data_IF_635904795540
#
_entry.id   IF_635904795540
#
_cell.length_a   1.000
_cell.length_b   1.000
_cell.length_c   1.000
_cell.angle_alpha   90.00
_cell.angle_beta   90.00
_cell.angle_gamma   90.00
#
_symmetry.space_group_name_H-M   'P 1'
#
loop_
_entity.id
_entity.type
_entity.pdbx_description
1 polymer ?
#
# COMPACT_ATOMS: atom_id res chain seq x y z
N UNK A 1 31.58 -27.06 -45.34
CA UNK A 1 30.69 -25.80 -44.14
C UNK A 1 29.52 -26.65 -43.70
N UNK A 2 29.85 -27.16 -42.00
CA UNK A 2 28.76 -28.16 -41.65
C UNK A 2 28.22 -27.09 -40.89
N UNK A 3 26.82 -26.64 -41.13
CA UNK A 3 26.42 -25.68 -40.01
C UNK A 3 25.95 -26.93 -38.26
N UNK A 4 26.43 -26.29 -37.69
CA UNK A 4 26.76 -26.83 -36.01
C UNK A 4 25.20 -25.94 -35.88
N UNK A 5 24.16 -26.98 -35.38
CA UNK A 5 22.79 -26.48 -34.86
C UNK A 5 23.14 -26.05 -33.64
N UNK A 6 22.71 -24.55 -33.22
CA UNK A 6 22.97 -24.18 -31.92
C UNK A 6 22.59 -25.33 -30.51
N UNK A 7 23.65 -25.02 -29.89
CA UNK A 7 23.00 -25.67 -28.74
C UNK A 7 21.29 -25.54 -27.80
N UNK A 8 20.74 -26.87 -28.32
CA UNK A 8 19.45 -27.04 -27.12
C UNK A 8 20.05 -26.20 -26.07
N UNK A 9 19.53 -25.07 -25.74
CA UNK A 9 19.24 -24.83 -24.41
C UNK A 9 18.66 -25.61 -23.34
N UNK A 10 19.36 -25.82 -22.16
CA UNK A 10 18.67 -26.83 -21.24
C UNK A 10 18.47 -26.57 -20.80
N UNK A 11 17.04 -27.98 -20.43
CA UNK A 11 15.21 -27.55 -20.26
C UNK A 11 15.57 -26.79 -18.70
N UNK A 12 15.51 -25.53 -18.04
CA UNK A 12 15.05 -25.07 -17.34
C UNK A 12 13.52 -25.65 -16.30
N UNK A 13 14.05 -26.27 -15.06
CA UNK A 13 12.74 -26.87 -14.53
C UNK A 13 12.40 -25.89 -13.87
N UNK A 14 11.32 -25.24 -14.27
CA UNK A 14 10.63 -24.11 -13.78
C UNK A 14 9.08 -24.45 -13.53
N UNK A 15 8.44 -24.45 -12.27
CA UNK A 15 6.88 -24.50 -11.78
C UNK A 15 6.40 -24.05 -12.82
N UNK A 16 5.08 -25.14 -12.69
CA UNK A 16 4.14 -24.36 -13.72
C UNK A 16 3.65 -23.09 -13.46
N UNK A 17 3.52 -22.91 -12.12
CA UNK A 17 2.58 -22.11 -11.32
C UNK A 17 3.39 -21.12 -10.32
N UNK A 18 3.69 -20.14 -9.89
CA UNK A 18 4.36 -19.34 -8.59
C UNK A 18 3.62 -20.05 -7.32
N UNK A 19 4.45 -19.59 -6.46
CA UNK A 19 3.48 -19.79 -5.00
C UNK A 19 2.50 -18.92 -4.99
N UNK A 20 1.62 -19.39 -4.60
CA UNK A 20 0.86 -18.73 -4.20
C UNK A 20 0.21 -17.34 -3.03
N UNK A 21 0.65 -18.48 -1.96
CA UNK A 21 0.92 -18.04 -0.40
C UNK A 21 1.74 -18.71 0.30
N UNK A 22 2.78 -18.06 1.22
CA UNK A 22 3.90 -18.82 2.06
C UNK A 22 3.42 -19.61 2.83
N UNK A 23 4.63 -19.80 3.46
CA UNK A 23 4.00 -21.06 4.57
C UNK A 23 3.71 -19.97 5.68
N UNK A 24 2.57 -21.15 6.22
CA UNK A 24 1.68 -20.77 7.17
C UNK A 24 2.18 -19.95 7.87
N UNK A 25 2.41 -18.63 9.13
CA UNK A 25 2.87 -18.19 9.92
C UNK A 25 3.85 -17.32 9.68
N UNK A 26 4.83 -17.71 8.78
CA UNK A 26 6.12 -16.81 8.14
C UNK A 26 5.66 -15.55 8.52
N UNK A 27 4.67 -14.68 7.60
CA UNK A 27 4.38 -13.51 6.80
C UNK A 27 3.79 -12.38 8.27
N UNK A 28 3.63 -13.08 9.73
CA UNK A 28 3.52 -12.20 10.63
C UNK A 28 4.73 -11.96 11.31
N UNK A 29 5.41 -12.61 11.46
CA UNK A 29 7.12 -12.70 11.82
C UNK A 29 7.95 -11.77 10.86
N UNK A 30 7.99 -12.33 9.76
CA UNK A 30 8.79 -11.21 9.21
C UNK A 30 7.95 -9.83 9.00
N UNK A 31 7.01 -9.12 9.05
CA UNK A 31 6.36 -8.26 9.06
C UNK A 31 6.70 -7.49 10.45
N UNK A 32 6.92 -7.85 11.73
CA UNK A 32 7.46 -7.44 12.36
C UNK A 32 9.04 -7.20 12.29
N UNK A 33 10.20 -8.06 12.14
CA UNK A 33 11.30 -7.98 12.01
C UNK A 33 11.98 -7.96 10.93
N UNK A 34 11.31 -7.21 9.57
CA UNK A 34 11.79 -7.25 8.61
C UNK A 34 12.68 -5.67 8.38
N UNK A 35 13.77 -5.52 7.65
CA UNK A 35 14.60 -4.69 7.39
C UNK A 35 14.34 -4.30 5.75
N UNK A 36 13.48 -4.99 4.80
CA UNK A 36 13.86 -5.18 3.71
C UNK A 36 12.22 -3.87 3.12
N UNK A 37 13.48 -2.73 2.66
CA UNK A 37 12.87 -1.22 1.75
C UNK A 37 11.67 -1.71 1.08
N UNK A 38 11.56 -3.11 0.72
CA UNK A 38 10.25 -3.49 0.13
C UNK A 38 9.29 -3.88 0.58
N UNK A 39 9.43 -4.90 1.73
CA UNK A 39 8.47 -4.99 2.12
C UNK A 39 7.97 -3.90 2.99
N UNK A 40 8.38 -3.44 4.08
CA UNK A 40 8.40 -2.18 4.46
C UNK A 40 7.57 -1.11 3.78
N UNK A 41 7.80 -1.00 2.37
CA UNK A 41 7.10 0.16 1.05
C UNK A 41 5.80 -0.50 0.83
N UNK A 42 5.63 -1.61 0.89
CA UNK A 42 4.23 -2.92 0.81
C UNK A 42 3.07 -2.60 2.02
N UNK A 43 4.42 -2.47 3.10
CA UNK A 43 2.85 -2.32 4.48
C UNK A 43 2.88 -0.66 4.71
N UNK A 44 3.78 -0.08 4.23
CA UNK A 44 2.95 1.68 4.07
C UNK A 44 1.64 1.72 3.07
N UNK A 45 1.97 1.07 2.09
CA UNK A 45 0.47 1.24 0.98
C UNK A 45 -0.61 0.58 1.41
N UNK A 46 -0.19 -0.42 2.08
CA UNK A 46 -1.65 -1.23 2.44
C UNK A 46 -2.10 -0.87 3.76
N UNK A 47 -1.43 -0.25 4.78
CA UNK A 47 -1.38 0.75 5.90
C UNK A 47 -2.62 1.99 5.36
N UNK A 48 -1.79 2.85 4.09
CA UNK A 48 -2.32 4.16 3.65
C UNK A 48 -3.66 4.12 3.54
N UNK A 49 -3.36 2.81 2.50
CA UNK A 49 -5.09 1.95 1.48
C UNK A 49 -6.35 2.07 2.74
N UNK A 50 -5.82 1.32 4.10
CA UNK A 50 -6.79 1.33 5.57
C UNK A 50 -7.37 2.45 5.51
N UNK A 51 -6.72 3.48 5.73
CA UNK A 51 -6.77 5.02 6.19
C UNK A 51 -7.54 6.13 5.02
N UNK A 52 -7.33 5.80 3.88
CA UNK A 52 -8.10 5.77 3.30
C UNK A 52 -9.45 6.04 2.38
N UNK A 53 -9.64 4.52 2.66
CA UNK A 53 -10.64 3.70 2.70
C UNK A 53 -11.87 4.55 3.76
N UNK A 54 -11.68 4.44 5.49
CA UNK A 54 -11.82 5.28 6.43
C UNK A 54 -11.91 6.94 6.23
N UNK A 55 -10.95 7.12 5.82
CA UNK A 55 -11.53 8.62 5.79
C UNK A 55 -12.05 9.01 4.13
N UNK A 56 -12.35 8.16 3.31
CA UNK A 56 -13.29 8.70 2.49
C UNK A 56 -14.46 8.12 2.66
N UNK A 57 -14.35 7.21 3.78
CA UNK A 57 -16.25 7.00 4.29
C UNK A 57 -16.30 8.12 5.03
N UNK A 58 -15.65 9.00 6.00
CA UNK A 58 -15.64 10.07 6.48
C UNK A 58 -15.99 11.05 5.79
N UNK A 59 -15.92 11.31 4.62
CA UNK A 59 -16.11 12.13 3.39
C UNK A 59 -17.46 12.08 2.52
N UNK A 60 -17.56 10.67 2.88
CA UNK A 60 -19.33 10.26 1.83
C UNK A 60 -20.33 10.68 2.81
N UNK A 61 -20.28 10.93 4.44
CA UNK A 61 -21.11 10.93 5.36
C UNK A 61 -21.39 12.43 5.33
N UNK A 62 -19.89 13.29 5.32
CA UNK A 62 -19.63 14.83 5.03
C UNK A 62 -20.84 15.20 3.92
N UNK A 63 -20.59 14.43 2.87
CA UNK A 63 -21.17 14.81 1.34
C UNK A 63 -22.77 14.51 1.87
N UNK A 64 -23.07 13.37 2.73
CA UNK A 64 -24.83 13.27 2.66
C UNK A 64 -25.33 14.01 3.50
N UNK A 65 -24.35 15.10 4.77
CA UNK A 65 -25.34 15.86 5.36
C UNK A 65 -25.42 17.31 4.25
N UNK A 66 -24.83 17.57 3.36
CA UNK A 66 -24.64 18.69 2.47
C UNK A 66 -25.51 18.43 1.07
N UNK A 67 -26.20 17.26 1.47
CA UNK A 67 -27.02 17.20 -0.15
C UNK A 67 -28.16 17.81 -0.14
N UNK A 68 -28.77 18.39 0.85
CA UNK A 68 -29.74 19.16 1.08
C UNK A 68 -29.81 20.36 1.98
N UNK A 69 -30.13 21.29 2.18
CA UNK A 69 -29.99 22.23 2.91
C UNK A 69 -30.56 21.94 4.36
N UNK A 70 -29.82 22.29 5.64
CA UNK A 70 -30.23 21.70 7.11
C UNK A 70 -29.38 20.90 7.48
N UNK A 71 -30.04 20.39 8.79
CA UNK A 71 -29.09 18.98 9.14
C UNK A 71 -30.02 17.95 9.04
N UNK A 72 -29.62 16.38 8.75
CA UNK A 72 -30.42 15.47 8.27
C UNK A 72 -29.84 14.63 9.38
N UNK A 73 -28.85 14.02 9.36
CA UNK A 73 -28.28 12.99 10.20
C UNK A 73 -27.37 12.93 10.78
N UNK A 74 -26.46 14.27 10.94
CA UNK A 74 -25.36 14.41 11.83
C UNK A 74 -25.74 15.21 12.54
N UNK A 75 -25.72 16.07 14.22
CA UNK A 75 -25.07 17.08 14.79
C UNK A 75 -24.10 17.98 14.07
N UNK A 76 -24.21 19.25 14.73
CA UNK A 76 -22.97 20.14 14.13
C UNK A 76 -21.93 20.06 15.32
N UNK A 77 -22.21 19.42 16.17
CA UNK A 77 -20.28 18.85 16.74
C UNK A 77 -20.08 17.74 15.74
N UNK A 78 -20.59 16.50 15.25
CA UNK A 78 -20.29 15.57 14.73
C UNK A 78 -20.06 15.77 13.65
N UNK A 79 -20.68 16.54 13.02
CA UNK A 79 -19.94 16.96 11.60
C UNK A 79 -18.62 17.72 12.06
N UNK A 80 -18.38 18.78 12.91
CA UNK A 80 -17.23 19.11 13.33
C UNK A 80 -15.77 18.06 13.37
N UNK A 81 -16.63 17.21 14.20
CA UNK A 81 -15.24 16.17 14.75
C UNK A 81 -15.02 15.51 13.19
N UNK A 82 -15.99 14.63 12.56
CA UNK A 82 -15.88 13.96 11.45
C UNK A 82 -14.89 14.95 10.24
N UNK A 83 -15.05 15.83 9.83
CA UNK A 83 -14.51 17.39 9.40
C UNK A 83 -13.00 16.96 9.71
N UNK A 84 -12.46 17.26 10.99
CA UNK A 84 -11.22 17.10 11.57
C UNK A 84 -10.59 15.72 11.17
N UNK A 85 -11.57 14.81 11.79
CA UNK A 85 -10.98 13.80 11.67
C UNK A 85 -10.45 13.03 10.23
N UNK A 86 -11.07 13.17 9.39
CA UNK A 86 -11.24 13.15 7.65
C UNK A 86 -9.86 13.89 7.32
N UNK A 87 -9.77 15.18 8.13
CA UNK A 87 -8.22 16.10 7.14
C UNK A 87 -7.23 15.31 8.34
N UNK A 88 -7.42 14.99 9.59
CA UNK A 88 -6.09 14.14 10.14
C UNK A 88 -5.83 12.62 9.27
N UNK A 89 -6.80 12.37 8.99
CA UNK A 89 -6.86 10.89 8.11
C UNK A 89 -5.82 10.53 7.12
N UNK A 90 -6.44 12.09 6.50
CA UNK A 90 -6.30 11.80 4.50
C UNK A 90 -4.40 12.56 4.65
N UNK A 91 -4.63 13.79 5.57
CA UNK A 91 -3.14 14.51 5.24
C UNK A 91 -1.92 13.89 5.79
N UNK A 92 -2.16 13.67 7.19
CA UNK A 92 -1.29 12.95 8.58
C UNK A 92 -1.15 11.33 8.45
N UNK A 93 -2.04 10.44 8.07
CA UNK A 93 -2.41 9.09 8.13
C UNK A 93 -2.03 8.38 6.87
N UNK A 94 -2.58 9.45 5.82
CA UNK A 94 -2.19 8.96 4.15
C UNK A 94 -1.28 9.40 3.32
N UNK A 95 -1.44 11.11 3.36
CA UNK A 95 -0.72 11.82 2.04
C UNK A 95 0.60 11.94 2.46
N UNK A 96 1.17 12.44 3.75
CA UNK A 96 2.00 11.83 4.35
C UNK A 96 3.50 10.80 4.42
N UNK A 97 2.70 9.17 4.89
CA UNK A 97 3.05 8.18 4.60
C UNK A 97 3.04 7.40 3.84
N UNK A 98 2.37 7.90 2.22
CA UNK A 98 2.52 7.00 0.77
C UNK A 98 3.49 7.25 0.21
N UNK A 99 3.83 8.85 0.72
CA UNK A 99 5.00 9.45 -0.03
C UNK A 99 6.30 8.56 0.60
N UNK A 100 6.41 8.13 1.64
CA UNK A 100 7.43 7.79 2.31
C UNK A 100 7.11 5.98 1.80
N UNK A 101 6.42 5.78 2.01
CA UNK A 101 5.44 3.98 1.06
C UNK A 101 6.38 4.26 0.10
N UNK A 102 6.37 4.82 -1.05
CA UNK A 102 6.57 4.79 -2.70
C UNK A 102 7.82 4.96 -2.78
N UNK A 103 9.05 6.08 -1.65
CA UNK A 103 10.31 6.10 -1.33
C UNK A 103 11.00 4.57 -1.20
N UNK A 104 10.75 4.23 -0.20
CA UNK A 104 10.84 2.64 0.25
C UNK A 104 10.31 2.07 -0.82
N UNK A 105 9.83 1.85 -1.95
CA UNK A 105 9.48 0.82 -2.88
C UNK A 105 10.56 1.09 -4.24
N UNK A 106 10.65 2.40 -4.37
CA UNK A 106 10.91 2.46 -5.58
C UNK A 106 12.37 3.13 -5.53
N UNK A 107 12.79 4.25 -4.27
CA UNK A 107 13.59 4.48 -4.57
C UNK A 107 15.01 4.31 -4.98
N UNK A 108 15.18 2.92 -4.22
CA UNK A 108 16.36 2.10 -4.02
C UNK A 108 16.42 1.95 -5.25
N UNK A 109 15.80 1.19 -5.71
CA UNK A 109 15.92 0.33 -7.42
C UNK A 109 16.22 1.34 -8.03
N UNK A 110 15.51 2.96 -8.52
CA UNK A 110 15.95 3.81 -9.18
C UNK A 110 17.23 4.18 -9.01
N UNK A 111 18.24 4.02 -7.86
CA UNK A 111 19.37 4.90 -7.68
C UNK A 111 20.13 3.27 -7.54
N UNK A 112 19.89 2.40 -7.86
CA UNK A 112 20.67 1.11 -8.25
C UNK A 112 21.36 0.67 -6.89
N UNK A 113 20.95 1.59 -5.27
CA UNK A 113 21.06 1.00 -3.84
C UNK A 113 20.35 -0.39 -3.58
N UNK A 114 21.63 -1.45 -2.41
CA UNK A 114 20.91 -2.42 -1.89
C UNK A 114 20.02 -2.37 -1.20
N UNK A 115 20.07 -1.20 -0.28
CA UNK A 115 18.96 -1.05 0.35
C UNK A 115 18.95 0.85 0.91
N UNK A 116 18.00 1.17 1.57
CA UNK A 116 18.24 2.25 2.58
C UNK A 116 18.44 2.45 3.54
N UNK A 117 19.24 3.60 3.83
CA UNK A 117 20.12 3.99 4.84
C UNK A 117 19.65 4.75 5.85
#
# INVERSE_FOLDING_TARGET
MVAEAPPIGEIEARRPFPARLGPKGNLIYNIITTTDHKLIGIMYCVACFGFFLVGGLMALFIRTELALPGLQFLSNEQFNQLFTMHGTAMLLFYATPIVFGFANLVLPLQIGAPDVA
#
